data_IF_624260668073
#
_entry.id   IF_624260668073
#
_cell.length_a   1.000
_cell.length_b   1.000
_cell.length_c   1.000
_cell.angle_alpha   90.00
_cell.angle_beta   90.00
_cell.angle_gamma   90.00
#
_symmetry.space_group_name_H-M   'P 1'
#
loop_
_entity.id
_entity.type
_entity.pdbx_description
1 polymer ?
#
# COMPACT_ATOMS: atom_id res chain seq x y z
N UNK A 1 13.13 -2.93 -4.77
CA UNK A 1 11.82 -2.23 -5.15
C UNK A 1 11.53 -2.81 -6.70
N UNK A 2 10.62 -3.21 -7.14
CA UNK A 2 10.00 -3.38 -8.51
C UNK A 2 9.76 -1.84 -8.96
N UNK A 3 8.96 -0.98 -8.21
CA UNK A 3 8.58 0.43 -8.15
C UNK A 3 9.39 1.26 -8.32
N UNK A 4 10.53 1.04 -7.11
CA UNK A 4 11.87 1.73 -7.76
C UNK A 4 12.99 2.03 -9.23
N UNK A 5 12.68 0.38 -9.22
CA UNK A 5 13.39 -0.04 -10.41
C UNK A 5 13.15 0.76 -11.43
N UNK A 6 12.06 0.38 -11.95
CA UNK A 6 10.95 1.26 -13.04
C UNK A 6 10.85 2.48 -13.01
N UNK A 7 11.03 3.55 -11.65
CA UNK A 7 11.22 5.01 -11.94
C UNK A 7 12.20 5.26 -12.18
N UNK A 8 13.51 4.46 -11.65
CA UNK A 8 14.68 4.33 -11.90
C UNK A 8 15.30 4.06 -13.62
N UNK A 9 15.16 3.17 -13.84
CA UNK A 9 15.13 2.74 -15.19
C UNK A 9 14.63 3.76 -16.47
N UNK A 10 13.21 4.36 -16.20
CA UNK A 10 12.88 5.37 -17.34
C UNK A 10 13.10 6.75 -16.96
N UNK A 11 14.33 6.59 -16.37
CA UNK A 11 14.54 8.13 -15.92
C UNK A 11 13.93 9.26 -15.23
N UNK A 12 12.43 8.65 -14.62
CA UNK A 12 11.56 9.57 -14.46
C UNK A 12 12.00 10.33 -12.88
N UNK A 13 12.71 11.69 -12.80
CA UNK A 13 12.82 12.26 -11.68
C UNK A 13 11.52 12.31 -10.65
N UNK A 14 11.87 11.32 -9.53
CA UNK A 14 10.66 11.02 -8.59
C UNK A 14 10.41 12.43 -7.74
N UNK A 15 11.22 13.25 -7.76
CA UNK A 15 10.79 14.83 -6.80
C UNK A 15 10.26 15.33 -8.08
N UNK A 16 9.94 15.36 -9.35
CA UNK A 16 9.19 16.14 -9.62
C UNK A 16 7.62 15.46 -10.44
N UNK A 17 7.90 14.24 -10.27
CA UNK A 17 6.38 13.30 -10.71
C UNK A 17 5.72 12.46 -9.34
N UNK A 18 6.24 13.19 -8.21
CA UNK A 18 5.81 13.10 -7.01
C UNK A 18 3.80 12.61 -6.86
N UNK A 19 2.99 13.66 -7.78
CA UNK A 19 1.64 13.49 -7.75
C UNK A 19 1.40 12.57 -9.07
N UNK A 20 2.07 12.15 -9.79
CA UNK A 20 1.99 10.84 -10.84
C UNK A 20 1.74 9.61 -9.95
N UNK A 21 3.40 9.74 -9.47
CA UNK A 21 3.38 8.24 -8.40
C UNK A 21 2.26 8.00 -7.50
N UNK A 22 1.59 9.32 -6.62
CA UNK A 22 0.92 9.28 -5.90
C UNK A 22 -0.45 8.72 -6.38
N UNK A 23 -1.22 9.38 -7.49
CA UNK A 23 -2.08 8.73 -7.78
C UNK A 23 -2.38 7.24 -8.79
N UNK A 24 -1.13 7.04 -9.38
CA UNK A 24 -0.79 4.92 -9.59
C UNK A 24 -0.80 4.27 -8.57
N UNK A 25 -0.12 4.92 -6.95
CA UNK A 25 -0.78 4.16 -5.95
C UNK A 25 -1.48 4.00 -5.35
N UNK A 26 -2.64 4.92 -5.60
CA UNK A 26 -4.43 5.07 -5.40
C UNK A 26 -5.00 4.16 -6.35
N UNK A 27 -4.88 4.30 -7.59
CA UNK A 27 -5.01 3.77 -8.78
C UNK A 27 -5.23 2.24 -8.72
N UNK A 28 -3.52 1.60 -8.18
CA UNK A 28 -3.34 0.21 -7.94
C UNK A 28 -4.07 -0.56 -6.41
N UNK A 29 -3.94 0.84 -5.30
CA UNK A 29 -4.60 0.09 -4.49
C UNK A 29 -6.21 -0.07 -4.77
N UNK A 30 -7.04 0.92 -5.62
CA UNK A 30 -8.37 0.04 -5.78
C UNK A 30 -8.31 -0.82 -6.84
N UNK A 31 -7.97 -1.21 -8.05
CA UNK A 31 -7.64 -2.14 -8.68
C UNK A 31 -7.42 -3.32 -7.71
N UNK A 32 -6.37 -2.97 -6.80
CA UNK A 32 -6.19 -4.26 -5.56
C UNK A 32 -7.86 -4.64 -5.04
N UNK A 33 -8.50 -3.91 -4.86
CA UNK A 33 -9.58 -3.98 -4.18
C UNK A 33 -10.49 -5.01 -4.61
N UNK A 34 -10.95 -4.15 -5.89
CA UNK A 34 -11.27 -4.82 -7.04
C UNK A 34 -11.54 -6.13 -7.59
N UNK A 35 -9.91 -6.88 -7.56
CA UNK A 35 -9.40 -7.54 -7.90
C UNK A 35 -9.65 -9.04 -6.53
N UNK A 36 -9.51 -8.15 -5.21
CA UNK A 36 -9.84 -9.10 -4.28
C UNK A 36 -11.26 -9.48 -4.10
N UNK A 37 -11.80 -8.50 -3.94
CA UNK A 37 -13.48 -8.69 -3.99
C UNK A 37 -14.33 -9.83 -5.43
N UNK A 38 -13.17 -9.76 -6.80
CA UNK A 38 -13.81 -10.47 -7.80
C UNK A 38 -13.33 -11.80 -6.99
N UNK A 39 -12.06 -12.05 -6.49
CA UNK A 39 -11.95 -13.46 -6.50
C UNK A 39 -12.64 -14.03 -5.88
N UNK A 40 -12.50 -13.09 -4.34
CA UNK A 40 -13.78 -13.68 -3.63
C UNK A 40 -15.16 -13.91 -3.81
N UNK A 41 -15.72 -13.40 -5.01
CA UNK A 41 -17.24 -13.77 -5.23
C UNK A 41 -16.78 -14.97 -6.40
N UNK A 42 -15.75 -15.45 -6.43
CA UNK A 42 -15.67 -16.43 -7.52
C UNK A 42 -16.14 -18.08 -7.68
N UNK A 43 -16.56 -18.38 -7.98
CA UNK A 43 -17.43 -19.74 -7.96
C UNK A 43 -16.74 -20.81 -6.60
N UNK A 44 -15.20 -20.55 -7.27
CA UNK A 44 -14.78 -21.48 -6.48
C UNK A 44 -14.04 -21.04 -4.77
N UNK A 45 -14.04 -19.36 -4.87
CA UNK A 45 -14.13 -19.28 -3.42
C UNK A 45 -15.33 -19.44 -2.76
N UNK A 46 -16.88 -19.07 -3.48
CA UNK A 46 -17.68 -19.08 -2.68
C UNK A 46 -18.07 -20.77 -1.93
N UNK A 47 -18.05 -21.54 -3.21
CA UNK A 47 -17.69 -23.04 -3.01
C UNK A 47 -17.16 -23.43 -1.23
N UNK A 48 -15.56 -22.88 -1.33
CA UNK A 48 -14.98 -23.22 -0.21
C UNK A 48 -15.53 -22.32 0.75
N UNK A 49 -15.95 -21.59 1.26
CA UNK A 49 -16.78 -20.44 2.19
C UNK A 49 -16.12 -18.98 2.39
N UNK A 50 -15.09 -18.67 1.26
CA UNK A 50 -14.37 -17.75 0.67
C UNK A 50 -15.37 -16.33 1.15
N UNK A 51 -15.00 -15.24 2.04
CA UNK A 51 -15.46 -14.13 2.20
C UNK A 51 -14.79 -13.27 2.13
N UNK A 52 -14.99 -11.71 1.95
CA UNK A 52 -14.10 -10.77 1.57
C UNK A 52 -14.36 -9.51 2.54
N UNK A 53 -14.44 -9.30 3.68
CA UNK A 53 -15.24 -8.63 4.86
C UNK A 53 -14.25 -7.74 5.21
N UNK A 54 -13.11 -7.02 3.97
CA UNK A 54 -12.46 -6.02 4.16
C UNK A 54 -13.16 -4.94 3.39
N UNK A 55 -13.23 -3.83 3.91
CA UNK A 55 -13.89 -2.31 3.58
C UNK A 55 -12.56 -2.10 2.34
N UNK A 56 -13.58 -0.50 2.01
CA UNK A 56 -12.22 -0.27 0.73
C UNK A 56 -11.42 0.94 1.63
N UNK A 57 -11.69 1.37 2.44
CA UNK A 57 -11.28 2.30 3.38
C UNK A 57 -9.99 1.62 4.58
N UNK A 58 -10.26 0.12 4.41
CA UNK A 58 -9.20 -0.80 5.10
C UNK A 58 -8.20 -1.04 4.12
N UNK A 59 -8.43 -1.54 3.45
CA UNK A 59 -7.24 -1.94 2.59
C UNK A 59 -6.49 -0.87 1.83
N UNK A 60 -6.75 0.68 1.47
CA UNK A 60 -6.72 1.75 0.72
C UNK A 60 -5.59 2.35 2.45
N UNK A 61 -6.37 2.35 3.17
CA UNK A 61 -5.15 2.55 4.40
C UNK A 61 -3.97 1.27 4.62
N UNK A 62 -3.96 -0.02 5.01
CA UNK A 62 -3.22 -0.83 4.71
C UNK A 62 -2.11 -0.69 3.47
N UNK A 63 -2.76 -0.61 2.35
CA UNK A 63 -1.43 -0.35 1.40
C UNK A 63 -0.84 0.85 1.54
N UNK A 64 -1.23 2.57 1.48
CA UNK A 64 -0.82 3.46 1.72
C UNK A 64 0.36 3.29 2.96
N UNK A 65 -0.39 2.45 4.03
CA UNK A 65 0.93 2.26 4.87
C UNK A 65 2.08 1.51 4.25
N UNK A 66 1.96 0.25 4.06
CA UNK A 66 2.89 -0.35 3.22
C UNK A 66 3.84 0.48 2.08
N UNK A 67 3.23 1.39 1.44
CA UNK A 67 4.09 1.69 0.22
C UNK A 67 5.06 3.43 1.02
N UNK A 68 4.14 3.53 2.36
CA UNK A 68 5.40 4.79 3.43
C UNK A 68 6.10 3.74 3.78
N UNK A 69 6.03 2.85 4.57
CA UNK A 69 7.24 1.93 4.76
C UNK A 69 8.09 1.42 3.87
N UNK A 70 7.81 1.24 2.84
CA UNK A 70 8.77 0.25 2.18
C UNK A 70 9.08 1.97 1.05
N UNK A 71 8.68 2.90 1.19
CA UNK A 71 9.18 4.32 0.28
C UNK A 71 10.76 4.44 1.49
N UNK A 72 10.06 4.65 2.69
CA UNK A 72 10.90 5.43 3.46
C UNK A 72 12.22 4.87 3.58
N UNK A 73 12.50 3.75 3.35
CA UNK A 73 14.02 3.04 2.90
C UNK A 73 14.89 3.77 2.36
N UNK A 74 14.00 4.96 1.33
CA UNK A 74 14.70 6.03 0.68
C UNK A 74 14.17 6.82 0.60
N UNK A 75 14.47 7.85 1.91
CA UNK A 75 13.45 9.15 2.13
C UNK A 75 13.91 9.90 1.60
N UNK A 76 15.73 10.00 1.25
CA UNK A 76 15.64 11.47 0.83
C UNK A 76 15.67 11.39 -1.16
N UNK A 77 14.67 10.19 -1.79
CA UNK A 77 14.39 10.05 -2.95
C UNK A 77 12.97 10.67 -2.73
N UNK A 78 12.60 10.10 -2.03
CA UNK A 78 10.58 10.17 -2.23
C UNK A 78 10.34 11.15 -0.89
N UNK A 79 11.00 12.07 -0.61
CA UNK A 79 10.57 13.15 0.48
C UNK A 79 9.14 13.95 0.24
N UNK A 80 8.80 13.91 -0.41
CA UNK A 80 7.27 14.67 -1.35
C UNK A 80 6.47 13.76 -1.16
N UNK A 81 6.60 12.60 -1.52
CA UNK A 81 5.61 11.61 -1.51
C UNK A 81 5.51 10.94 -0.17
N UNK A 82 6.44 11.14 0.65
CA UNK A 82 6.21 10.16 2.00
C UNK A 82 5.80 11.45 2.76
N UNK A 83 5.49 12.70 2.68
CA UNK A 83 4.93 13.57 3.26
C UNK A 83 3.19 13.63 2.82
N UNK A 84 2.89 12.82 1.84
CA UNK A 84 1.91 13.41 1.38
C UNK A 84 0.82 11.79 1.71
N UNK A 85 1.93 10.76 1.70
CA UNK A 85 1.22 9.38 2.03
C UNK A 85 1.02 9.69 3.87
N UNK A 86 1.87 10.05 4.70
CA UNK A 86 2.04 10.45 5.91
C UNK A 86 0.83 11.39 6.05
N UNK A 87 0.61 12.12 5.59
CA UNK A 87 -0.70 12.95 5.98
C UNK A 87 -2.55 12.40 5.82
N UNK A 88 -2.28 11.49 4.87
CA UNK A 88 -3.36 10.64 4.45
C UNK A 88 -3.45 9.26 5.50
N UNK A 89 -2.33 8.73 6.19
CA UNK A 89 -2.11 7.79 7.69
C UNK A 89 -2.38 9.16 8.73
N UNK A 90 -2.44 10.13 9.13
CA UNK A 90 -2.87 10.77 10.41
C UNK A 90 -3.91 11.23 10.56
N UNK A 91 -4.92 10.51 9.94
CA UNK A 91 -6.24 10.48 10.12
C UNK A 91 -7.05 9.72 11.13
N UNK A 92 -7.64 11.03 12.49
CA UNK A 92 -8.44 10.22 13.56
C UNK A 92 -8.76 8.70 13.24
N UNK A 93 -9.72 8.72 12.02
CA UNK A 93 -10.52 7.14 11.86
C UNK A 93 -9.44 6.27 11.46
N UNK A 94 -8.14 6.55 11.31
CA UNK A 94 -6.98 5.30 10.84
C UNK A 94 -6.57 5.14 11.97
N UNK A 95 -6.56 5.55 13.08
CA UNK A 95 -6.24 4.88 14.60
C UNK A 95 -6.89 2.91 15.04
N UNK A 96 -7.65 3.25 14.83
CA UNK A 96 -8.82 1.78 14.37
C UNK A 96 -8.36 0.79 13.55
N UNK A 97 -7.85 1.20 12.45
CA UNK A 97 -7.21 0.45 11.68
C UNK A 97 -6.24 -0.23 11.76
N UNK A 98 -4.85 1.02 12.43
CA UNK A 98 -3.79 0.55 13.12
C UNK A 98 -3.71 -0.62 14.72
N UNK A 99 -5.25 -0.79 15.20
CA UNK A 99 -5.69 -1.52 16.12
C UNK A 99 -5.57 -2.86 15.22
N UNK A 100 -6.79 -2.77 14.44
CA UNK A 100 -7.70 -3.91 13.27
C UNK A 100 -5.95 -4.53 12.84
N UNK A 101 -5.25 -3.91 12.15
CA UNK A 101 -4.75 -4.82 11.30
C UNK A 101 -2.90 -4.63 12.26
N UNK A 102 -2.86 -4.65 13.75
CA UNK A 102 -1.23 -4.91 13.96
C UNK A 102 -0.99 -5.79 14.07
N UNK A 103 -1.64 -6.64 14.00
CA UNK A 103 -0.56 -8.42 13.80
C UNK A 103 -0.23 -8.47 12.62
N UNK A 104 -1.11 -8.41 11.55
CA UNK A 104 -0.73 -7.81 9.63
C UNK A 104 0.86 -7.36 9.47
N UNK A 105 0.50 -6.27 10.13
CA UNK A 105 1.29 -5.15 9.97
C UNK A 105 2.83 -5.94 11.20
N UNK A 106 2.35 -6.36 11.99
CA UNK A 106 3.91 -6.86 12.89
C UNK A 106 4.46 -8.06 11.67
N UNK A 107 3.55 -8.69 11.08
CA UNK A 107 4.12 -9.90 10.57
C UNK A 107 5.08 -9.41 8.69
N UNK A 108 4.66 -8.27 8.42
CA UNK A 108 4.71 -7.88 7.06
C UNK A 108 6.05 -7.35 7.48
N UNK A 109 6.17 -6.24 8.45
CA UNK A 109 7.36 -5.68 9.24
C UNK A 109 8.69 -6.05 9.56
N UNK A 110 8.24 -7.58 9.92
CA UNK A 110 9.46 -9.18 10.23
C UNK A 110 9.74 -9.19 8.18
N UNK A 111 9.15 -9.65 7.58
CA UNK A 111 9.25 -9.87 6.01
C UNK A 111 10.40 -8.74 5.54
N UNK A 112 9.70 -7.53 5.49
CA UNK A 112 10.51 -6.42 5.14
C UNK A 112 11.75 -6.25 5.51
N UNK A 113 12.15 -6.01 6.81
CA UNK A 113 13.24 -6.46 7.34
C UNK A 113 13.92 -7.72 7.16
N UNK A 114 13.53 -8.45 6.43
CA UNK A 114 14.49 -9.46 6.04
C UNK A 114 14.73 -9.44 4.25
N UNK A 115 13.71 -8.61 4.15
CA UNK A 115 14.50 -7.98 2.80
C UNK A 115 15.84 -7.28 2.62
N UNK A 116 17.00 -7.55 2.97
CA UNK A 116 18.03 -6.87 2.60
C UNK A 116 17.94 -6.04 1.13
N UNK A 117 18.04 -4.67 1.17
CA UNK A 117 17.79 -3.74 0.06
C UNK A 117 19.35 -2.73 -0.65
#
# INVERSE_FOLDING_TARGET
MKMHHYLGTRGLTIRENAPFILNAIRQYLRETFVAMKSKALSKTARANGGRCDVQASELTWLGTHAFHVVLSRKSSVYTKLLKSLELQLATPRQRLFKQRFRGVIREGLGMVVMLDF
#
